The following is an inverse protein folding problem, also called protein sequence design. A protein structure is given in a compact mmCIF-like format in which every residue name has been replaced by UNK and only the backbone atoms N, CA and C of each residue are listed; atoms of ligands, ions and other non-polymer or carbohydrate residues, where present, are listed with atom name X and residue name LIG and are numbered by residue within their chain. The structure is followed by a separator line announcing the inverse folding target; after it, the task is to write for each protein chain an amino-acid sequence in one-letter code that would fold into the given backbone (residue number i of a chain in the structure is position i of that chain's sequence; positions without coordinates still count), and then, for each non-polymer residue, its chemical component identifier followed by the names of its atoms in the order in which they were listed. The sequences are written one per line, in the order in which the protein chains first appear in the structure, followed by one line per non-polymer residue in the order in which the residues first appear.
data_IF_761877333496
#
_entry.id   IF_761877333496
#
_cell.length_a   1.000
_cell.length_b   1.000
_cell.length_c   1.000
_cell.angle_alpha   90.00
_cell.angle_beta   90.00
_cell.angle_gamma   90.00
#
_symmetry.space_group_name_H-M   'P 1'
#
loop_
_entity.id
_entity.type
_entity.pdbx_description
1 polymer ?
#
# COMPACT_ATOMS: atom_id res chain seq x y z
N UNK A 1 11.95 -5.82 -21.51
CA UNK A 1 11.04 -6.33 -22.43
C UNK A 1 10.57 -7.41 -21.94
N UNK A 2 12.27 -8.34 -21.58
CA UNK A 2 11.16 -10.13 -21.05
C UNK A 2 9.70 -10.00 -20.27
N UNK A 3 9.75 -8.91 -19.36
CA UNK A 3 8.84 -8.76 -18.30
C UNK A 3 7.48 -8.15 -18.60
N UNK A 4 7.65 -7.63 -19.81
CA UNK A 4 6.19 -7.57 -20.29
C UNK A 4 5.99 -8.34 -21.02
N UNK A 5 6.42 -9.66 -21.51
CA UNK A 5 5.88 -10.56 -22.55
C UNK A 5 5.40 -11.38 -21.17
N UNK A 6 6.29 -11.73 -20.39
CA UNK A 6 5.73 -12.14 -19.11
C UNK A 6 4.37 -12.34 -18.66
N UNK A 7 3.97 -10.69 -18.47
CA UNK A 7 2.95 -10.64 -17.88
C UNK A 7 1.85 -9.99 -19.17
N UNK A 8 2.41 -9.90 -20.26
CA UNK A 8 0.98 -9.32 -21.33
C UNK A 8 -0.19 -9.76 -21.05
N UNK A 9 0.06 -11.60 -20.77
CA UNK A 9 -1.60 -12.15 -20.80
C UNK A 9 -2.20 -12.23 -19.95
N UNK A 10 -1.58 -12.44 -18.81
CA UNK A 10 -2.37 -11.56 -17.68
C UNK A 10 -3.20 -10.36 -17.84
N UNK A 11 -2.41 -9.15 -18.61
CA UNK A 11 -3.37 -8.01 -18.32
C UNK A 11 -4.03 -7.79 -19.20
N UNK A 12 -3.58 -8.86 -20.52
CA UNK A 12 -5.21 -8.61 -21.63
C UNK A 12 -6.33 -9.95 -20.80
N UNK A 13 -6.13 -11.03 -20.03
CA UNK A 13 -7.24 -11.61 -19.09
C UNK A 13 -8.00 -10.69 -18.37
N UNK A 14 -7.50 -10.02 -17.32
CA UNK A 14 -8.19 -8.92 -16.36
C UNK A 14 -8.65 -8.06 -17.34
N UNK A 15 -8.11 -7.02 -18.62
CA UNK A 15 -8.76 -6.08 -19.74
C UNK A 15 -10.21 -7.02 -20.05
N UNK A 16 -9.84 -7.95 -20.45
CA UNK A 16 -11.14 -8.65 -21.06
C UNK A 16 -11.75 -9.08 -20.31
N UNK A 17 -11.97 -9.43 -18.79
CA UNK A 17 -12.65 -9.70 -17.77
C UNK A 17 -13.63 -8.00 -17.34
N UNK A 18 -12.76 -6.89 -16.98
CA UNK A 18 -12.76 -5.85 -16.85
C UNK A 18 -13.98 -5.22 -18.23
N UNK A 19 -13.62 -5.23 -18.68
CA UNK A 19 -14.49 -4.91 -20.16
C UNK A 19 -15.90 -5.75 -20.41
N UNK A 20 -15.73 -6.74 -19.69
CA UNK A 20 -16.95 -7.58 -20.10
C UNK A 20 -17.98 -7.38 -18.87
N UNK A 21 -17.58 -6.80 -17.39
CA UNK A 21 -18.29 -6.28 -16.84
C UNK A 21 -19.08 -4.86 -16.97
N UNK A 22 -18.17 -3.84 -18.19
CA UNK A 22 -18.40 -2.88 -18.45
C UNK A 22 -17.46 -1.85 -17.50
N UNK A 23 -16.58 -2.23 -17.00
CA UNK A 23 -15.34 -1.56 -16.50
C UNK A 23 -14.09 -1.11 -17.56
N UNK A 24 -13.18 -0.61 -16.64
CA UNK A 24 -12.16 0.54 -17.57
C UNK A 24 -11.19 -0.61 -18.17
N UNK A 25 -10.09 -0.40 -18.76
CA UNK A 25 -9.05 -1.38 -18.71
C UNK A 25 -8.21 -0.92 -17.86
N UNK A 26 -6.74 -1.98 -17.49
CA UNK A 26 -6.01 -1.80 -16.42
C UNK A 26 -5.44 -0.29 -17.05
N UNK A 27 -4.80 0.34 -15.67
CA UNK A 27 -4.28 1.93 -15.94
C UNK A 27 -2.41 1.55 -16.26
N UNK A 28 -2.15 2.79 -16.54
CA UNK A 28 -0.53 2.80 -17.05
C UNK A 28 0.63 1.98 -15.77
N UNK A 29 -0.11 2.88 -14.30
CA UNK A 29 0.56 2.25 -13.51
C UNK A 29 0.01 1.34 -12.59
N UNK A 30 -1.16 0.62 -12.86
CA UNK A 30 -1.60 -0.43 -12.15
C UNK A 30 -0.57 -1.60 -13.51
N UNK A 31 -0.57 -1.16 -14.71
CA UNK A 31 0.74 -2.68 -15.88
C UNK A 31 2.13 -2.42 -15.04
N UNK A 32 2.37 -1.05 -14.46
CA UNK A 32 3.92 -0.62 -14.67
C UNK A 32 4.21 -1.34 -12.92
N UNK A 33 3.80 -1.22 -11.92
CA UNK A 33 3.30 -1.74 -10.73
C UNK A 33 3.36 -3.57 -10.87
N UNK A 34 2.52 -3.97 -11.60
CA UNK A 34 2.45 -5.48 -11.89
C UNK A 34 3.92 -5.98 -12.63
N UNK A 35 4.58 -5.00 -13.39
CA UNK A 35 6.11 -5.41 -14.06
C UNK A 35 7.32 -5.16 -12.71
N UNK A 36 7.04 -4.39 -11.89
CA UNK A 36 7.87 -4.35 -11.16
C UNK A 36 7.94 -5.07 -10.15
N UNK A 37 6.56 -5.51 -9.49
CA UNK A 37 6.42 -7.10 -8.53
C UNK A 37 6.96 -8.21 -9.30
N UNK A 38 6.61 -8.06 -10.70
CA UNK A 38 7.27 -9.58 -11.13
C UNK A 38 8.92 -9.43 -11.46
N UNK A 39 9.71 -7.82 -12.10
CA UNK A 39 10.27 -7.80 -11.81
C UNK A 39 11.24 -8.54 -10.33
N UNK A 40 10.79 -7.80 -9.21
CA UNK A 40 11.19 -8.60 -7.62
C UNK A 40 10.89 -10.03 -7.36
N UNK A 41 10.01 -10.07 -8.15
CA UNK A 41 9.92 -11.98 -7.44
C UNK A 41 11.02 -12.62 -8.56
N UNK A 42 11.49 -12.27 -9.64
CA UNK A 42 12.72 -13.22 -10.36
C UNK A 42 13.94 -12.35 -9.73
N UNK A 43 14.32 -11.20 -9.26
CA UNK A 43 15.06 -10.93 -9.17
C UNK A 43 15.67 -11.05 -7.86
N UNK A 44 16.75 -11.98 -6.96
CA UNK A 44 16.87 -11.74 -5.79
C UNK A 44 17.24 -10.44 -5.39
N UNK A 45 16.33 -9.75 -4.15
CA UNK A 45 16.41 -8.62 -3.62
C UNK A 45 15.82 -8.49 -2.39
N UNK A 46 16.97 -8.01 -1.52
CA UNK A 46 16.69 -8.44 0.05
C UNK A 46 15.42 -7.94 0.55
N UNK A 47 15.41 -6.38 -0.35
CA UNK A 47 14.29 -5.10 0.52
C UNK A 47 13.94 -4.66 -0.78
N UNK A 48 12.71 -4.34 -0.37
CA UNK A 48 11.87 -3.70 -1.64
C UNK A 48 11.13 -2.27 -0.94
N UNK A 49 11.36 -1.01 -1.45
CA UNK A 49 11.32 0.21 -0.92
C UNK A 49 9.86 0.73 -2.01
N UNK A 50 8.18 0.62 -1.38
CA UNK A 50 7.31 0.96 -2.86
C UNK A 50 6.56 2.09 -2.58
N UNK A 51 6.68 3.23 -3.36
CA UNK A 51 5.93 4.37 -2.90
C UNK A 51 4.64 3.99 -3.50
N UNK A 52 3.31 4.33 -2.60
CA UNK A 52 2.24 4.56 -3.07
C UNK A 52 1.87 5.56 -3.85
N UNK A 53 0.90 5.33 -5.00
CA UNK A 53 1.01 6.12 -5.97
C UNK A 53 -0.08 7.48 -5.57
N UNK A 54 -1.09 6.73 -4.41
CA UNK A 54 -2.57 7.86 -4.54
C UNK A 54 -2.83 6.73 -3.39
N UNK A 55 -3.30 7.51 -2.21
CA UNK A 55 -4.27 7.17 -0.92
C UNK A 55 -3.66 5.86 -0.56
N UNK A 56 -4.19 4.78 -0.93
CA UNK A 56 -3.47 3.70 -0.06
C UNK A 56 -3.95 2.48 -0.06
N UNK A 57 -5.03 2.17 0.52
CA UNK A 57 -5.96 1.04 0.32
C UNK A 57 -6.35 0.48 -1.31
N UNK A 58 -7.03 1.50 -2.21
CA UNK A 58 -7.03 1.00 -3.52
C UNK A 58 -5.60 0.80 -4.69
N UNK A 59 -4.41 1.60 -4.10
CA UNK A 59 -3.20 1.36 -4.83
C UNK A 59 -2.50 0.69 -5.20
N UNK A 60 -2.61 0.37 -6.68
CA UNK A 60 -1.91 -0.78 -7.19
C UNK A 60 -1.00 -1.63 -6.44
N UNK A 61 -0.25 -0.83 -5.62
CA UNK A 61 0.93 -0.58 -4.58
C UNK A 61 0.48 -1.76 -3.84
N UNK A 62 -0.94 -1.72 -2.94
CA UNK A 62 -1.20 -2.07 -2.02
C UNK A 62 -1.29 -4.02 -2.29
N UNK A 63 -1.15 -4.47 -3.03
CA UNK A 63 -1.13 -5.97 -3.57
C UNK A 63 0.12 -6.47 -2.58
N UNK A 64 0.56 -6.06 -2.03
CA UNK A 64 1.96 -6.09 -1.23
C UNK A 64 1.34 -6.22 0.45
N UNK A 65 2.16 -7.15 1.35
CA UNK A 65 2.19 -7.02 2.32
C UNK A 65 3.21 -6.69 3.24
N UNK A 66 3.41 -4.82 3.07
CA UNK A 66 4.92 -4.88 4.04
C UNK A 66 4.72 -5.25 5.45
N UNK A 67 5.99 -5.83 5.83
CA UNK A 67 6.90 -5.53 7.02
C UNK A 67 6.45 -4.06 7.85
N UNK A 68 6.99 -3.12 6.96
CA UNK A 68 7.36 -1.61 7.38
C UNK A 68 6.11 -1.16 6.65
N UNK A 69 4.82 -0.48 7.13
CA UNK A 69 4.02 0.63 6.59
C UNK A 69 4.68 2.26 7.06
N UNK A 70 4.88 3.09 6.37
CA UNK A 70 5.63 4.33 6.66
C UNK A 70 4.50 4.98 6.07
N UNK A 71 3.67 5.76 6.98
CA UNK A 71 2.57 6.96 6.75
C UNK A 71 3.63 8.36 7.30
N UNK A 72 3.49 8.92 5.87
CA UNK A 72 3.62 10.93 6.02
C UNK A 72 2.68 11.70 6.61
N UNK A 73 3.32 12.99 7.05
CA UNK A 73 2.21 14.27 7.16
C UNK A 73 1.25 14.04 6.79
N UNK A 74 -0.12 13.97 7.05
CA UNK A 74 -1.27 13.66 5.80
C UNK A 74 -1.85 15.18 5.75
N UNK A 75 -1.92 15.48 5.03
CA UNK A 75 -2.46 16.76 4.40
C UNK A 75 -4.05 17.48 3.50
N UNK A 76 -4.51 18.21 3.48
CA UNK A 76 -5.57 17.84 2.53
C UNK A 76 -5.46 17.98 0.75
N UNK A 77 -5.30 16.69 0.31
CA UNK A 77 -4.76 16.52 -1.01
C UNK A 77 -5.55 15.40 -1.92
N UNK A 78 -5.98 15.45 -2.46
CA UNK A 78 -6.49 14.53 -4.06
C UNK A 78 -8.09 14.61 -3.62
N UNK A 79 -8.71 15.69 -3.13
CA UNK A 79 -9.74 15.64 -2.36
C UNK A 79 -10.72 14.95 -3.17
N UNK A 80 -10.81 14.89 -4.25
CA UNK A 80 -11.44 14.84 -5.55
C UNK A 80 -11.95 13.13 -5.66
N UNK A 81 -10.73 12.49 -5.12
CA UNK A 81 -10.56 11.07 -5.06
C UNK A 81 -10.82 10.52 -3.51
N UNK A 82 -9.69 11.26 -2.95
CA UNK A 82 -9.71 10.62 -1.64
C UNK A 82 -10.97 11.04 -0.26
N UNK A 83 -11.40 12.05 -0.34
CA UNK A 83 -12.76 12.32 0.42
C UNK A 83 -11.83 13.67 0.89
N UNK A 84 -13.46 14.72 1.18
CA UNK A 84 -13.47 16.07 1.05
C UNK A 84 -13.08 16.09 3.16
N UNK A 85 -12.50 15.21 3.98
CA UNK A 85 -11.58 15.11 5.16
C UNK A 85 -10.49 14.24 5.36
N UNK A 86 -9.93 15.13 6.76
CA UNK A 86 -8.93 14.62 7.18
C UNK A 86 -9.08 13.47 7.52
N UNK A 87 -10.22 13.11 7.89
CA UNK A 87 -10.15 11.73 8.43
C UNK A 87 -10.42 10.56 7.24
N UNK A 88 -11.15 11.34 5.94
CA UNK A 88 -11.14 10.37 4.81
C UNK A 88 -10.39 10.14 4.13
N UNK A 89 -9.37 10.81 4.00
CA UNK A 89 -7.91 11.02 3.47
C UNK A 89 -7.14 10.20 4.21
N UNK A 90 -7.06 10.35 6.00
CA UNK A 90 -6.62 9.36 6.42
C UNK A 90 -6.74 8.03 6.42
N UNK A 91 -7.75 7.59 6.25
CA UNK A 91 -8.85 6.06 6.27
C UNK A 91 -7.91 5.42 4.65
N UNK A 92 -8.12 6.40 3.45
CA UNK A 92 -6.93 5.51 2.38
C UNK A 92 -6.02 5.39 2.84
N UNK A 93 -5.33 6.80 3.64
CA UNK A 93 -3.56 6.11 3.32
C UNK A 93 -3.65 5.32 4.44
N UNK A 94 -4.24 4.84 5.78
CA UNK A 94 -4.19 3.86 6.64
C UNK A 94 -4.25 2.57 6.11
N UNK A 95 -4.73 2.46 5.07
CA UNK A 95 -5.30 1.00 4.42
C UNK A 95 -3.76 0.39 3.42
N UNK A 96 -2.61 1.02 3.64
CA UNK A 96 -1.39 0.14 3.87
C UNK A 96 -0.57 -0.44 5.26
N UNK A 97 -1.49 -0.19 6.44
CA UNK A 97 -1.24 -1.17 7.67
C UNK A 97 -1.93 -2.40 7.67
N UNK A 98 -1.73 -3.05 7.42
CA UNK A 98 -2.70 -4.29 6.86
C UNK A 98 -2.06 -5.74 7.81
N UNK A 99 -2.39 -6.43 8.29
CA UNK A 99 -2.01 -7.22 9.34
C UNK A 99 -1.15 -8.35 8.15
N UNK A 100 -0.24 -8.68 9.57
CA UNK A 100 0.62 -10.06 9.01
C UNK A 100 0.34 -11.01 8.18
N UNK A 101 0.66 -11.44 7.18
CA UNK A 101 -0.27 -12.89 6.33
C UNK A 101 0.89 -14.04 6.46
N UNK A 102 0.48 -15.00 7.38
CA UNK A 102 0.96 -16.20 7.76
C UNK A 102 1.22 -16.06 9.49
N UNK A 103 2.28 -17.02 9.62
CA UNK A 103 2.62 -16.72 11.28
C UNK A 103 3.79 -16.19 11.72
N UNK A 104 4.01 -15.23 12.53
CA UNK A 104 5.21 -14.58 12.53
C UNK A 104 6.64 -15.61 12.45
N UNK A 105 7.24 -14.91 11.86
CA UNK A 105 8.62 -15.48 10.95
C UNK A 105 9.89 -15.12 11.89
N UNK A 106 10.86 -15.90 11.72
CA UNK A 106 11.83 -14.81 12.67
C UNK A 106 12.28 -14.04 12.16
N UNK A 107 12.41 -13.72 11.14
CA UNK A 107 12.45 -11.93 10.01
C UNK A 107 11.03 -11.13 10.78
N UNK A 108 10.01 -11.75 11.39
CA UNK A 108 9.18 -10.40 11.68
C UNK A 108 8.42 -10.57 12.58
N UNK A 109 9.01 -11.37 14.39
CA UNK A 109 8.36 -11.68 15.11
C UNK A 109 7.20 -11.16 15.92
N UNK A 110 7.21 -9.60 14.95
CA UNK A 110 6.14 -8.74 15.76
C UNK A 110 5.35 -8.50 15.15
N UNK A 111 5.26 -8.95 13.76
CA UNK A 111 4.04 -8.83 12.53
C UNK A 111 4.40 -7.46 12.13
N UNK A 112 3.21 -6.44 11.61
CA UNK A 112 3.76 -5.25 10.82
C UNK A 112 4.28 -3.83 11.69
N UNK A 113 4.56 -3.28 11.30
CA UNK A 113 5.62 -2.02 12.29
C UNK A 113 4.94 -1.06 11.24
N UNK A 114 4.18 -0.21 11.99
CA UNK A 114 3.30 1.25 11.41
C UNK A 114 4.37 2.10 11.88
N UNK A 115 5.25 2.66 11.38
CA UNK A 115 5.91 4.25 11.50
C UNK A 115 5.31 5.34 10.78
N UNK A 116 4.33 5.80 12.36
CA UNK A 116 3.52 7.15 11.55
C UNK A 116 4.30 8.69 12.14
N UNK A 117 4.61 9.56 11.27
CA UNK A 117 5.34 10.64 11.35
C UNK A 117 4.16 11.33 11.93
N UNK A 118 4.34 12.72 12.15
CA UNK A 118 3.80 13.28 13.18
C UNK A 118 2.77 14.16 12.08
N UNK A 119 1.42 13.67 12.88
CA UNK A 119 0.11 13.72 12.07
C UNK A 119 -1.40 15.10 12.78
N UNK A 120 -2.09 15.50 12.15
CA UNK A 120 -2.81 16.34 12.91
C UNK A 120 -3.75 15.09 13.51
N UNK A 121 -4.02 15.89 14.61
CA UNK A 121 -5.05 14.61 15.81
C UNK A 121 -6.13 13.72 15.11
N UNK A 122 -7.11 14.45 14.18
CA UNK A 122 -7.67 13.47 13.56
C UNK A 122 -7.40 12.68 12.70
N UNK A 123 -6.07 13.07 11.89
CA UNK A 123 -5.61 11.74 10.97
C UNK A 123 -5.37 10.36 12.18
N UNK A 124 -4.53 11.12 13.25
CA UNK A 124 -4.25 10.32 14.03
C UNK A 124 -4.33 8.92 14.53
N UNK A 125 -5.55 9.80 15.02
CA UNK A 125 -6.84 8.72 15.25
C UNK A 125 -7.12 7.44 14.33
N UNK A 126 -7.35 7.77 13.27
CA UNK A 126 -7.71 7.17 12.00
C UNK A 126 -7.02 6.30 11.82
N UNK A 127 -5.24 6.40 11.54
CA UNK A 127 -4.44 5.70 11.97
C UNK A 127 -4.19 4.47 12.69
N UNK A 128 -4.07 5.57 14.11
CA UNK A 128 -4.16 4.18 15.09
C UNK A 128 -5.00 3.18 15.38
N UNK A 129 -6.12 3.50 14.80
CA UNK A 129 -7.53 2.13 15.18
C UNK A 129 -6.96 1.63 13.91
N UNK A 130 -6.67 1.82 12.64
CA UNK A 130 -5.93 1.00 11.82
C UNK A 130 -5.39 -0.14 12.00
N UNK A 131 -3.89 0.64 12.90
CA UNK A 131 -3.29 0.10 13.69
C UNK A 131 -3.17 -1.29 14.52
N UNK A 132 -4.64 -0.76 15.55
CA UNK A 132 -4.91 -1.73 16.31
C UNK A 132 -5.79 -3.13 15.65
N UNK A 133 -6.54 -2.61 14.28
CA UNK A 133 -7.43 -3.79 13.57
C UNK A 133 -6.21 -4.44 12.99
N UNK A 134 -5.03 -4.12 11.99
CA UNK A 134 -4.27 -4.86 11.64
C UNK A 134 -3.26 -5.70 12.55
N UNK A 135 -3.55 -5.06 14.04
CA UNK A 135 -2.50 -5.85 15.30
C UNK A 135 -1.19 -5.55 14.59
N UNK A 136 -0.95 -3.81 14.05
CA UNK A 136 0.19 -3.84 13.80
C UNK A 136 0.99 -3.18 15.24
N UNK A 137 2.38 -3.16 15.60
CA UNK A 137 2.88 -2.74 16.46
C UNK A 137 3.62 -1.19 15.86
N UNK A 138 2.95 0.08 16.25
CA UNK A 138 3.15 1.25 16.42
C UNK A 138 4.68 1.50 16.94
N UNK A 139 5.49 1.97 16.08
CA UNK A 139 6.66 2.50 16.51
C UNK A 139 6.70 3.66 16.85
N UNK A 140 7.41 3.79 18.37
CA UNK A 140 7.53 5.17 18.87
C UNK A 140 8.01 6.41 17.93
N UNK A 141 7.51 7.37 18.03
CA UNK A 141 8.01 8.65 17.47
C UNK A 141 9.82 8.79 17.67
N UNK A 142 10.43 9.08 16.76
CA UNK A 142 11.76 9.07 16.92
C UNK A 142 11.67 9.83 18.01
N UNK A 143 13.02 9.78 18.90
CA UNK A 143 13.58 10.70 19.83
C UNK A 143 14.28 12.20 19.38
N UNK A 144 13.71 13.26 18.90
CA UNK A 144 14.76 13.89 18.03
C UNK A 144 15.80 14.29 19.33
N UNK A 145 16.74 13.63 18.25
CA UNK A 145 18.48 13.69 19.48
C UNK A 145 18.83 15.26 18.69
#
# INVERSE_FOLDING_TARGET
VEVWEDIKPFVEMVDEWSISQGGPRMTKFEVLTAMAYSCFADTPVDVVVAEVGMGGRWDATSVAHAEVAVVCPIGMDHMDYLGDTIEKIASEKAGIIKPTVGENTPHNPHGTVAVISHQDPAALHVLLEQAVDAQAVVAPPGSQG
#
